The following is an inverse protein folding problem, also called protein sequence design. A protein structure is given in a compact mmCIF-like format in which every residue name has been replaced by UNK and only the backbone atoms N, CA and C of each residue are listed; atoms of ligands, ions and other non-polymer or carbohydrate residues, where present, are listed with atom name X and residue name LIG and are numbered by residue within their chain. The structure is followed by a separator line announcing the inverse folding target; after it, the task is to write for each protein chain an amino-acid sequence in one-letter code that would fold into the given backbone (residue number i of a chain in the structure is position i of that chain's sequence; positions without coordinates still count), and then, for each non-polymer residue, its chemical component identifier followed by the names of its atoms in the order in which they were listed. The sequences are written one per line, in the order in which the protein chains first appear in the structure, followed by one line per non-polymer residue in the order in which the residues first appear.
data_IF_005108649587
#
_entry.id   IF_005108649587
#
_cell.length_a   1.000
_cell.length_b   1.000
_cell.length_c   1.000
_cell.angle_alpha   90.00
_cell.angle_beta   90.00
_cell.angle_gamma   90.00
#
_symmetry.space_group_name_H-M   'P 1'
#
loop_
_entity.id
_entity.type
_entity.pdbx_description
1 polymer ?
#
# COMPACT_ATOMS: atom_id res chain seq x y z
N UNK A 1 -15.89 12.91 -5.23
CA UNK A 1 -15.43 11.56 -6.02
C UNK A 1 -15.37 11.36 -4.46
N UNK A 2 -15.67 9.46 -4.23
CA UNK A 2 -15.53 8.69 -3.25
C UNK A 2 -14.02 8.68 -3.00
N UNK A 3 -13.46 8.15 -1.95
CA UNK A 3 -12.49 7.71 -1.61
C UNK A 3 -12.26 6.37 -2.79
N UNK A 4 -12.65 5.43 -3.04
CA UNK A 4 -12.58 4.31 -3.69
C UNK A 4 -12.75 5.04 -5.43
N UNK A 5 -13.34 6.12 -5.74
CA UNK A 5 -13.24 6.47 -7.07
C UNK A 5 -11.70 7.47 -6.83
N UNK A 6 -11.20 8.32 -5.84
CA UNK A 6 -9.95 8.56 -5.81
C UNK A 6 -8.77 7.90 -5.84
N UNK A 7 -8.49 6.81 -5.16
CA UNK A 7 -7.98 5.91 -5.32
C UNK A 7 -7.73 5.03 -6.87
N UNK A 8 -9.09 4.88 -7.03
CA UNK A 8 -8.85 4.07 -8.33
C UNK A 8 -8.36 5.44 -9.01
N UNK A 9 -8.83 6.32 -9.97
CA UNK A 9 -8.34 7.02 -10.91
C UNK A 9 -6.92 7.62 -10.39
N UNK A 10 -6.14 7.31 -9.27
CA UNK A 10 -4.75 7.49 -8.80
C UNK A 10 -3.81 6.47 -9.30
N UNK A 11 -4.13 5.00 -8.60
CA UNK A 11 -3.20 3.94 -8.55
C UNK A 11 -3.75 3.37 -10.30
N UNK A 12 -4.59 3.32 -11.18
CA UNK A 12 -4.99 2.69 -12.32
C UNK A 12 -4.01 3.33 -13.21
N UNK A 13 -3.29 4.45 -12.77
CA UNK A 13 -2.39 5.30 -13.80
C UNK A 13 -1.04 4.53 -13.76
N UNK A 14 -0.59 3.63 -12.42
CA UNK A 14 0.66 3.08 -12.51
C UNK A 14 0.96 1.66 -13.49
N UNK A 15 2.14 2.37 -13.76
CA UNK A 15 2.64 0.98 -14.91
C UNK A 15 2.06 -0.16 -14.35
N UNK A 16 1.73 -1.13 -15.21
CA UNK A 16 1.60 -2.49 -15.00
C UNK A 16 0.59 -2.87 -13.78
N UNK A 17 -0.64 -1.94 -13.38
CA UNK A 17 -1.71 -2.03 -12.71
C UNK A 17 -2.85 -2.88 -12.89
N UNK A 18 -3.66 -3.51 -12.65
CA UNK A 18 -4.90 -4.26 -12.89
C UNK A 18 -5.96 -3.74 -11.94
N UNK A 19 -6.98 -2.87 -12.26
CA UNK A 19 -8.28 -2.37 -11.25
C UNK A 19 -9.13 -3.79 -11.23
N UNK A 20 -9.59 -4.37 -10.27
CA UNK A 20 -10.44 -5.50 -9.95
C UNK A 20 -10.86 -5.02 -9.00
N UNK A 21 -12.77 -5.92 -8.86
CA UNK A 21 -13.91 -5.48 -8.29
C UNK A 21 -13.27 -6.46 -6.44
N UNK A 22 -13.27 -6.29 -5.92
CA UNK A 22 -13.06 -6.66 -4.48
C UNK A 22 -13.94 -7.57 -3.77
N UNK A 23 -13.64 -9.22 -3.46
CA UNK A 23 -14.38 -10.28 -3.41
C UNK A 23 -15.80 -9.70 -2.23
N UNK A 24 -15.12 -8.70 -1.44
CA UNK A 24 -15.86 -8.15 -0.24
C UNK A 24 -16.62 -6.91 -0.31
N UNK A 25 -16.75 -6.22 -1.52
CA UNK A 25 -16.81 -5.13 -1.54
C UNK A 25 -15.64 -4.21 -1.84
N UNK A 26 -15.91 -3.25 -3.26
CA UNK A 26 -14.74 -2.25 -3.20
C UNK A 26 -13.64 -2.57 -4.70
N UNK A 27 -12.43 -2.37 -3.90
CA UNK A 27 -11.48 -2.41 -5.59
C UNK A 27 -10.22 -2.48 -5.16
N UNK A 28 -9.74 -3.81 -5.83
CA UNK A 28 -8.35 -4.08 -5.41
C UNK A 28 -7.90 -4.26 -6.93
N UNK A 29 -6.36 -3.18 -6.08
CA UNK A 29 -5.30 -3.40 -7.52
C UNK A 29 -4.46 -4.16 -7.44
N UNK A 30 -3.69 -4.89 -8.64
CA UNK A 30 -2.90 -5.83 -8.87
C UNK A 30 -1.94 -5.16 -9.49
N UNK A 31 -0.40 -5.65 -9.23
CA UNK A 31 0.59 -5.58 -9.84
C UNK A 31 0.62 -7.06 -10.58
N UNK A 32 0.38 -7.45 -12.13
CA UNK A 32 1.54 -8.91 -12.71
C UNK A 32 0.60 -9.65 -11.51
N UNK A 33 -0.55 -9.75 -11.14
CA UNK A 33 -1.27 -10.41 -10.51
C UNK A 33 -1.01 -11.01 -8.89
N UNK A 34 -0.07 -9.68 -8.37
CA UNK A 34 0.15 -9.96 -6.64
C UNK A 34 -0.35 -8.40 -6.59
N UNK A 35 -1.37 -8.67 -5.74
CA UNK A 35 -1.74 -7.78 -4.80
C UNK A 35 -1.64 -6.78 -4.21
N UNK A 36 -1.61 -5.16 -4.65
CA UNK A 36 -1.11 -4.20 -4.24
C UNK A 36 -1.72 -3.94 -2.95
N UNK A 37 -2.96 -4.07 -2.98
CA UNK A 37 -4.02 -3.45 -1.64
C UNK A 37 -5.19 -3.67 -2.52
N UNK A 38 -6.13 -3.36 -1.02
CA UNK A 38 -7.42 -3.02 -1.77
C UNK A 38 -8.64 -2.05 -0.87
N UNK A 39 -9.25 -1.19 -1.05
CA UNK A 39 -10.11 -0.62 -0.82
C UNK A 39 -11.16 -1.21 -0.80
N UNK A 40 -12.07 -0.47 0.84
CA UNK A 40 -13.71 -1.22 0.98
C UNK A 40 -14.72 -0.06 0.62
N UNK A 41 -15.59 0.05 -0.11
CA UNK A 41 -16.10 0.99 0.69
C UNK A 41 -17.05 2.08 1.09
N UNK A 42 -16.29 1.23 2.40
CA UNK A 42 -16.69 1.82 4.32
C UNK A 42 -15.07 2.89 4.07
N UNK A 43 -13.93 2.73 2.85
CA UNK A 43 -12.73 3.87 3.07
C UNK A 43 -11.85 3.23 3.46
N UNK A 44 -12.03 1.95 4.11
CA UNK A 44 -11.23 1.22 4.89
C UNK A 44 -9.94 0.81 3.71
N UNK A 45 -8.35 0.75 3.54
CA UNK A 45 -8.03 0.52 2.35
C UNK A 45 -6.89 -0.84 3.49
N UNK A 46 -6.68 -2.14 2.58
CA UNK A 46 -6.11 -3.00 3.26
C UNK A 46 -5.04 -3.32 2.47
N UNK A 47 -3.58 -3.40 3.42
CA UNK A 47 -2.30 -3.53 2.05
C UNK A 47 -1.55 -4.75 2.81
N UNK A 48 -1.40 -5.78 1.67
CA UNK A 48 -0.45 -6.63 2.28
C UNK A 48 0.85 -6.65 2.24
N UNK A 49 1.80 -6.54 3.41
CA UNK A 49 3.25 -6.05 3.68
C UNK A 49 3.83 -7.73 4.03
N UNK A 50 5.38 -7.51 4.14
CA UNK A 50 5.82 -9.01 5.16
C UNK A 50 6.08 -8.30 6.49
N UNK A 51 6.05 -8.76 7.60
CA UNK A 51 5.85 -8.25 9.14
C UNK A 51 7.03 -7.15 9.42
N UNK A 52 7.75 -7.13 9.29
CA UNK A 52 8.93 -6.16 9.01
C UNK A 52 8.78 -4.57 8.64
N UNK A 53 7.76 -4.43 7.51
CA UNK A 53 7.62 -3.99 6.83
C UNK A 53 5.69 -3.20 7.94
N UNK A 54 5.28 -4.28 8.56
CA UNK A 54 4.41 -3.78 9.12
C UNK A 54 4.12 -3.26 10.16
N UNK A 55 5.54 -3.88 11.32
CA UNK A 55 5.59 -3.54 12.30
C UNK A 55 5.97 -2.01 11.98
N UNK A 56 7.22 -1.76 11.23
CA UNK A 56 8.05 -0.16 11.42
C UNK A 56 6.47 1.20 10.79
N UNK A 57 5.87 0.17 9.89
CA UNK A 57 4.52 1.43 9.64
C UNK A 57 3.64 1.72 11.03
N UNK A 58 3.57 0.35 11.58
CA UNK A 58 2.58 0.70 12.94
C UNK A 58 3.24 1.24 14.20
N UNK A 59 4.62 1.41 14.11
CA UNK A 59 5.44 1.85 15.45
C UNK A 59 5.22 2.91 14.93
N UNK A 60 5.72 3.75 13.31
CA UNK A 60 5.44 5.13 13.16
C UNK A 60 3.62 5.55 13.20
N UNK A 61 3.13 5.10 13.71
CA UNK A 61 1.74 5.52 13.53
C UNK A 61 1.30 6.13 12.40
N UNK A 62 1.67 5.47 11.20
CA UNK A 62 1.49 5.14 10.03
C UNK A 62 0.30 4.31 9.30
N UNK A 63 -0.39 3.34 10.21
CA UNK A 63 -0.75 2.40 9.75
C UNK A 63 -1.92 1.15 11.13
N UNK A 64 -2.89 1.00 11.38
CA UNK A 64 -2.60 0.17 12.31
C UNK A 64 -2.74 -1.66 11.85
N UNK A 65 -2.50 -2.27 12.80
CA UNK A 65 -2.97 -3.64 12.63
C UNK A 65 -3.71 -3.91 12.11
N UNK A 66 -4.00 -4.99 11.02
CA UNK A 66 -4.96 -5.38 10.09
C UNK A 66 -6.28 -6.12 10.81
N UNK A 67 -7.16 -5.51 10.70
CA UNK A 67 -8.71 -5.91 11.75
C UNK A 67 -8.90 -7.46 11.98
N UNK A 68 -8.75 -8.12 10.64
CA UNK A 68 -8.84 -9.61 10.87
C UNK A 68 -7.78 -10.39 11.08
N UNK A 69 -6.60 -10.15 10.53
CA UNK A 69 -5.39 -10.37 10.19
C UNK A 69 -4.04 -10.05 10.98
N UNK A 70 -4.27 -9.66 12.29
CA UNK A 70 -3.41 -8.69 13.08
C UNK A 70 -2.26 -9.37 12.90
N UNK A 71 -1.62 -10.66 13.16
CA UNK A 71 -1.01 -11.74 13.13
C UNK A 71 0.01 -11.52 11.94
N UNK A 72 -0.54 -10.70 10.84
CA UNK A 72 0.45 -11.39 9.68
C UNK A 72 0.98 -10.24 9.21
N UNK A 73 1.84 -9.75 8.02
CA UNK A 73 1.98 -8.53 7.74
C UNK A 73 1.49 -7.60 7.17
N UNK A 74 -0.24 -7.56 7.15
CA UNK A 74 -1.25 -7.04 6.41
C UNK A 74 -1.21 -5.63 7.63
N UNK A 75 -1.86 -4.53 6.88
CA UNK A 75 -2.06 -3.59 7.82
C UNK A 75 -3.78 -3.04 7.62
N UNK A 76 -4.47 -2.28 7.81
CA UNK A 76 -5.85 -1.44 7.85
C UNK A 76 -4.86 0.08 8.17
N UNK A 77 -5.69 0.82 7.22
CA UNK A 77 -5.51 2.32 7.54
C UNK A 77 -7.24 2.57 6.70
N UNK A 78 -7.45 4.00 7.49
CA UNK A 78 -8.88 4.12 7.66
C UNK A 78 -8.89 5.73 7.14
N UNK A 79 -9.25 6.10 5.91
CA UNK A 79 -9.30 6.85 5.35
C UNK A 79 -10.44 7.72 5.75
N UNK A 80 -10.21 9.34 6.42
CA UNK A 80 -11.48 9.93 6.48
C UNK A 80 -11.70 10.00 8.12
N UNK A 81 -10.67 9.12 8.61
CA UNK A 81 -10.94 8.64 10.05
C UNK A 81 -9.87 9.17 10.94
N UNK A 82 -8.81 8.52 11.09
CA UNK A 82 -7.44 8.32 10.89
C UNK A 82 -6.49 9.00 10.22
N UNK A 83 -6.22 8.59 8.82
CA UNK A 83 -5.75 9.49 7.55
C UNK A 83 -6.54 10.00 6.33
N UNK A 84 -5.71 9.52 5.42
CA UNK A 84 -6.11 10.74 4.27
C UNK A 84 -5.78 10.09 3.09
N UNK A 85 -7.13 10.41 1.92
CA UNK A 85 -6.10 10.00 0.82
C UNK A 85 -5.03 9.62 -0.02
N UNK A 86 -4.08 10.68 0.34
CA UNK A 86 -2.71 11.23 -0.16
C UNK A 86 -1.88 9.94 0.87
N UNK A 87 -2.39 9.89 2.79
CA UNK A 87 -1.60 9.04 2.92
C UNK A 87 -2.14 7.42 2.29
N UNK A 88 -3.08 7.10 2.15
CA UNK A 88 -3.58 5.71 1.82
C UNK A 88 -3.15 5.53 0.10
N UNK A 89 -2.69 6.60 -0.80
CA UNK A 89 -2.14 6.67 -2.31
C UNK A 89 -0.49 6.14 -1.68
N UNK A 90 0.10 7.14 -1.03
CA UNK A 90 1.55 6.38 -0.07
C UNK A 90 1.66 5.48 0.26
N UNK A 91 1.19 4.66 0.83
CA UNK A 91 1.32 3.23 1.32
C UNK A 91 0.90 2.64 0.31
N UNK A 92 0.16 2.58 -0.65
CA UNK A 92 -0.31 1.47 -1.80
C UNK A 92 1.07 2.10 -2.70
N UNK A 93 1.88 2.82 -2.88
CA UNK A 93 2.66 3.17 -3.34
C UNK A 93 4.01 2.51 -3.08
N UNK A 94 4.10 2.29 -1.55
CA UNK A 94 4.89 1.59 -0.86
C UNK A 94 5.04 0.08 -1.27
N UNK A 95 3.88 -0.46 -1.12
CA UNK A 95 3.78 -1.49 -1.17
C UNK A 95 3.92 -1.92 -3.22
N UNK A 96 3.34 -1.04 -3.77
CA UNK A 96 3.88 -1.24 -5.75
C UNK A 96 5.35 -1.32 -5.42
N UNK A 97 5.86 -0.21 -5.26
CA UNK A 97 7.32 -0.03 -5.30
C UNK A 97 8.39 -1.26 -4.63
N UNK A 98 7.81 -1.84 -3.37
CA UNK A 98 8.16 -3.32 -2.88
C UNK A 98 8.08 -4.13 -4.10
N UNK A 99 7.12 -4.46 -4.44
CA UNK A 99 6.65 -5.76 -5.53
C UNK A 99 7.38 -5.17 -6.39
N UNK A 100 7.37 -4.02 -7.16
CA UNK A 100 8.01 -4.16 -8.69
C UNK A 100 9.60 -4.09 -8.52
N UNK A 101 9.83 -3.76 -7.06
CA UNK A 101 11.80 -3.94 -6.96
C UNK A 101 12.00 -5.11 -6.83
N UNK A 102 11.47 -5.72 -6.88
CA UNK A 102 11.94 -7.68 -6.77
C UNK A 102 11.89 -7.80 -7.96
N UNK A 103 11.01 -7.14 -9.53
CA UNK A 103 10.98 -8.00 -10.92
C UNK A 103 12.85 -6.81 -11.55
N UNK A 104 12.64 -5.42 -11.63
CA UNK A 104 13.28 -4.11 -11.72
C UNK A 104 13.68 -3.51 -10.79
N UNK A 105 15.02 -3.85 -10.38
CA UNK A 105 15.18 -2.80 -9.19
C UNK A 105 15.83 -0.91 -9.63
N UNK A 106 16.19 -1.08 -10.40
CA UNK A 106 17.03 0.15 -11.25
C UNK A 106 15.36 1.00 -11.88
N UNK A 107 14.70 0.33 -12.26
CA UNK A 107 13.49 1.39 -12.65
C UNK A 107 12.84 1.66 -11.77
N UNK A 108 12.68 0.92 -10.61
CA UNK A 108 11.77 1.28 -8.47
C UNK A 108 12.73 2.25 -8.00
N UNK A 109 14.28 2.19 -8.58
CA UNK A 109 14.98 3.31 -7.75
C UNK A 109 15.25 4.55 -7.17
N UNK A 110 14.73 5.80 -8.58
CA UNK A 110 14.27 6.74 -8.50
C UNK A 110 12.78 6.98 -7.76
N UNK A 111 12.18 5.81 -8.10
CA UNK A 111 10.50 5.94 -7.12
C UNK A 111 10.67 5.63 -6.08
N UNK A 112 11.27 5.30 -5.50
CA UNK A 112 11.53 4.73 -4.32
C UNK A 112 12.05 6.24 -3.39
N UNK A 113 13.38 6.80 -4.02
CA UNK A 113 13.78 8.12 -3.65
C UNK A 113 12.67 9.14 -3.00
N UNK A 114 11.38 9.15 -3.84
CA UNK A 114 10.37 9.99 -3.49
C UNK A 114 9.60 9.56 -2.46
N UNK A 115 9.68 8.41 -1.83
CA UNK A 115 8.81 7.94 -0.72
C UNK A 115 8.71 8.97 0.43
N UNK A 116 7.65 9.39 1.33
CA UNK A 116 7.41 10.25 2.04
C UNK A 116 7.35 9.90 3.11
N UNK A 117 8.04 8.47 3.66
CA UNK A 117 8.17 7.53 4.42
C UNK A 117 9.70 7.89 5.57
N UNK A 118 9.61 7.82 6.75
CA UNK A 118 10.83 7.60 7.75
C UNK A 118 12.08 6.67 7.06
N UNK A 119 12.99 6.70 7.42
CA UNK A 119 14.02 5.99 7.34
C UNK A 119 13.69 4.13 7.30
N UNK A 120 13.46 4.48 8.84
CA UNK A 120 13.00 3.21 9.23
C UNK A 120 12.34 2.09 8.60
N UNK A 121 10.74 3.11 7.93
CA UNK A 121 10.16 2.48 6.73
C UNK A 121 10.92 1.80 5.44
N UNK A 122 11.41 2.69 5.50
CA UNK A 122 12.16 2.66 3.98
C UNK A 122 13.29 1.65 4.06
N UNK A 123 14.05 1.22 5.43
CA UNK A 123 15.12 0.68 5.40
C UNK A 123 14.21 -0.90 5.62
N UNK A 124 13.28 -0.81 6.18
CA UNK A 124 12.22 -2.56 6.12
C UNK A 124 11.58 -2.57 5.08
N UNK A 125 11.19 -1.92 4.09
CA UNK A 125 10.66 -2.23 2.86
C UNK A 125 11.84 -2.20 1.93
N UNK A 126 13.10 -2.18 2.03
CA UNK A 126 13.91 -1.68 1.11
C UNK A 126 15.27 -1.79 1.69
N UNK A 127 15.68 -3.01 2.01
CA UNK A 127 16.92 -3.41 2.95
C UNK A 127 18.06 -3.51 2.07
N UNK A 128 19.17 -2.69 1.94
CA UNK A 128 20.17 -2.51 1.75
C UNK A 128 20.94 -3.82 2.15
N UNK A 129 21.57 -4.72 0.85
CA UNK A 129 21.99 -5.46 0.85
C UNK A 129 23.95 -5.78 1.17
#
# INVERSE_FOLDING_TARGET
MSVTETLEAAISQWDDVVVAEHRFGGVEFQLNNVEIGHVHNSGLVDIPFTRPIREALVQSGLAELHHILPETGWISYYVGRTGTVEGAIDLMRLSYLQKRSRRDKDAAAEAIETLPFEEAVLNAAFPKR
#
